data_IF_138701220483
#
_entry.id   IF_138701220483
#
_cell.length_a   1.000
_cell.length_b   1.000
_cell.length_c   1.000
_cell.angle_alpha   90.00
_cell.angle_beta   90.00
_cell.angle_gamma   90.00
#
_symmetry.space_group_name_H-M   'P 1'
#
loop_
_entity.id
_entity.type
_entity.pdbx_description
1 polymer ?
#
# COMPACT_ATOMS: atom_id res chain seq x y z
N UNK A 1 -36.27 15.68 36.14
CA UNK A 1 -34.66 15.72 35.71
C UNK A 1 -33.51 14.51 36.22
N UNK A 2 -33.98 13.93 37.42
CA UNK A 2 -33.04 12.60 38.06
C UNK A 2 -32.49 11.83 37.48
N UNK A 3 -33.54 11.46 35.94
CA UNK A 3 -33.66 10.32 35.27
C UNK A 3 -32.64 10.74 34.16
N UNK A 4 -33.01 12.13 33.77
CA UNK A 4 -31.63 12.55 32.91
C UNK A 4 -30.33 12.32 32.80
N UNK A 5 -30.25 13.02 34.39
CA UNK A 5 -28.99 13.28 35.13
C UNK A 5 -28.09 11.72 34.96
N UNK A 6 -29.12 10.85 35.23
CA UNK A 6 -28.37 9.41 35.64
C UNK A 6 -27.96 8.98 34.16
N UNK A 7 -28.62 9.22 33.13
CA UNK A 7 -28.47 9.04 31.42
C UNK A 7 -27.42 9.69 31.47
N UNK A 8 -26.70 10.77 32.03
CA UNK A 8 -25.76 11.85 31.32
C UNK A 8 -24.63 11.01 31.65
N UNK A 9 -25.12 10.47 33.26
CA UNK A 9 -23.97 10.26 34.01
C UNK A 9 -22.91 8.53 33.10
N UNK A 10 -24.12 7.76 33.05
CA UNK A 10 -23.82 6.40 32.03
C UNK A 10 -23.49 6.53 31.19
N UNK A 11 -24.09 7.71 30.59
CA UNK A 11 -23.36 8.20 28.74
C UNK A 11 -21.52 8.68 29.10
N UNK A 12 -21.54 9.50 29.89
CA UNK A 12 -19.82 9.90 30.39
C UNK A 12 -19.34 8.97 31.12
N UNK A 13 -19.40 7.94 31.80
CA UNK A 13 -18.86 7.09 32.65
C UNK A 13 -18.60 5.67 30.87
N UNK A 14 -19.31 5.61 30.27
CA UNK A 14 -19.20 4.64 28.75
C UNK A 14 -18.27 5.29 27.82
N UNK A 15 -18.35 7.02 27.79
CA UNK A 15 -17.63 7.33 26.89
C UNK A 15 -16.13 7.39 27.52
N UNK A 16 -15.76 7.65 29.02
CA UNK A 16 -14.57 6.98 30.26
C UNK A 16 -13.83 6.21 29.96
N UNK A 17 -14.71 5.35 30.02
CA UNK A 17 -14.44 3.52 29.74
C UNK A 17 -13.44 3.43 28.22
N UNK A 18 -14.23 3.81 27.67
CA UNK A 18 -14.15 3.68 25.85
C UNK A 18 -12.40 4.32 25.79
N UNK A 19 -12.57 5.74 26.07
CA UNK A 19 -10.88 6.15 25.88
C UNK A 19 -10.19 6.12 27.07
N UNK A 20 -10.57 5.22 28.16
CA UNK A 20 -9.66 4.89 29.24
C UNK A 20 -9.02 3.66 28.59
N UNK A 21 -9.90 2.47 28.03
CA UNK A 21 -9.54 1.21 27.31
C UNK A 21 -8.51 1.48 25.96
N UNK A 22 -8.89 2.88 25.58
CA UNK A 22 -8.23 2.99 24.53
C UNK A 22 -6.27 3.51 24.52
N UNK A 23 -6.71 4.04 25.99
CA UNK A 23 -5.42 5.06 26.47
C UNK A 23 -4.56 4.03 26.91
N UNK A 24 -5.11 2.53 27.57
CA UNK A 24 -4.41 1.78 28.25
C UNK A 24 -4.00 0.81 27.57
N UNK A 25 -4.78 0.15 26.23
CA UNK A 25 -4.17 -0.41 25.04
C UNK A 25 -2.83 0.70 23.98
N UNK A 26 -2.96 1.40 24.39
CA UNK A 26 -1.82 2.18 23.29
C UNK A 26 -0.56 2.24 24.29
N UNK A 27 -0.68 2.32 26.14
CA UNK A 27 1.06 2.22 26.58
C UNK A 27 1.62 0.75 26.36
N UNK A 28 1.82 0.69 25.42
CA UNK A 28 2.67 -1.15 25.25
C UNK A 28 3.96 -0.81 26.31
N UNK A 29 4.49 0.31 27.18
CA UNK A 29 5.57 0.20 28.33
C UNK A 29 4.83 -0.33 29.21
N UNK A 30 3.34 -0.18 29.92
CA UNK A 30 3.16 -0.78 31.09
C UNK A 30 2.79 -2.56 30.78
N UNK A 31 2.75 -2.76 29.10
CA UNK A 31 2.44 -3.91 29.27
C UNK A 31 3.04 -4.73 28.00
N UNK A 32 4.23 -4.80 28.37
CA UNK A 32 5.73 -5.44 27.69
C UNK A 32 5.18 -6.77 26.93
N UNK A 33 4.37 -7.44 26.78
CA UNK A 33 4.42 -9.00 26.46
C UNK A 33 3.13 -9.19 25.91
N UNK A 34 2.28 -9.16 25.30
CA UNK A 34 1.19 -9.54 24.24
C UNK A 34 1.72 -9.60 22.82
N UNK A 35 1.78 -11.21 23.09
CA UNK A 35 1.40 -11.56 21.74
C UNK A 35 0.63 -10.93 20.61
N UNK A 36 1.03 -10.80 19.74
CA UNK A 36 0.22 -9.92 18.32
C UNK A 36 -1.05 -9.62 18.65
N UNK A 37 -1.64 -8.22 18.75
CA UNK A 37 -3.18 -8.14 19.18
C UNK A 37 -4.07 -8.95 18.09
N UNK A 38 -4.85 -9.34 18.59
CA UNK A 38 -5.92 -9.94 17.71
C UNK A 38 -6.25 -8.91 16.64
N UNK A 39 -5.92 -9.34 14.95
CA UNK A 39 -6.84 -9.10 14.01
C UNK A 39 -8.14 -8.11 14.32
N UNK A 40 -8.32 -6.73 14.23
CA UNK A 40 -9.57 -6.06 14.62
C UNK A 40 -10.49 -6.61 14.12
N UNK A 41 -11.79 -6.81 14.83
CA UNK A 41 -13.13 -7.19 14.35
C UNK A 41 -13.69 -6.50 13.37
N UNK A 42 -13.19 -5.34 12.72
CA UNK A 42 -13.83 -4.72 11.57
C UNK A 42 -12.86 -4.38 10.34
N UNK A 43 -11.95 -5.29 10.49
CA UNK A 43 -11.10 -5.42 9.72
C UNK A 43 -9.86 -4.13 10.08
N UNK A 44 -9.74 -3.68 10.84
CA UNK A 44 -9.17 -2.44 11.95
C UNK A 44 -9.18 -1.74 11.58
N UNK A 45 -10.90 -0.97 11.06
CA UNK A 45 -10.71 0.35 10.45
C UNK A 45 -11.31 1.04 10.66
N UNK A 46 -12.17 1.44 11.10
CA UNK A 46 -13.09 2.39 12.37
C UNK A 46 -12.69 2.70 13.51
N UNK A 47 -12.05 1.72 14.22
CA UNK A 47 -11.49 1.64 15.31
C UNK A 47 -10.21 1.94 15.50
N UNK A 48 -9.07 1.91 14.10
CA UNK A 48 -7.95 2.60 13.68
C UNK A 48 -7.69 3.58 13.58
N UNK A 49 -9.09 4.21 12.37
CA UNK A 49 -9.14 5.57 12.22
C UNK A 49 -9.65 6.74 13.41
N UNK A 50 -10.47 6.13 14.53
CA UNK A 50 -10.49 6.24 15.22
C UNK A 50 -9.48 6.51 16.54
N UNK A 51 -8.85 6.25 17.01
CA UNK A 51 -7.39 5.45 17.46
C UNK A 51 -6.27 6.58 17.21
N UNK A 52 -6.05 6.42 15.55
CA UNK A 52 -5.10 7.42 15.15
C UNK A 52 -5.71 8.96 14.85
N UNK A 53 -7.26 9.05 15.42
CA UNK A 53 -8.05 10.36 15.37
C UNK A 53 -7.79 10.69 17.19
N UNK A 54 -7.92 9.53 18.14
CA UNK A 54 -7.44 9.91 19.32
C UNK A 54 -5.77 10.38 19.84
N UNK A 55 -4.83 9.33 18.96
CA UNK A 55 -3.36 9.61 19.01
C UNK A 55 -2.55 10.75 19.22
N UNK A 56 -2.98 12.42 18.55
CA UNK A 56 -2.51 13.65 18.77
C UNK A 56 -2.53 14.18 20.25
N UNK A 57 -3.99 13.10 21.14
CA UNK A 57 -4.68 14.02 21.98
C UNK A 57 -3.68 12.88 23.88
N UNK A 58 -3.11 12.03 23.20
CA UNK A 58 -2.44 10.90 24.18
C UNK A 58 -1.03 10.76 24.10
N UNK A 59 -0.42 11.38 22.68
CA UNK A 59 1.04 11.60 22.67
C UNK A 59 1.51 12.85 23.21
N UNK A 60 1.05 13.84 23.76
CA UNK A 60 1.58 15.12 24.28
C UNK A 60 3.21 15.09 24.96
N UNK A 61 3.13 13.95 25.28
CA UNK A 61 3.98 13.65 26.42
C UNK A 61 5.60 13.21 25.74
N UNK A 62 5.64 12.53 24.56
CA UNK A 62 5.96 11.17 23.81
C UNK A 62 7.38 11.99 22.92
N UNK A 63 7.98 13.23 23.29
CA UNK A 63 8.79 13.88 22.04
C UNK A 63 10.06 13.77 22.17
N UNK A 64 11.18 13.49 22.74
CA UNK A 64 12.36 13.68 22.51
C UNK A 64 13.09 11.85 23.08
N UNK A 65 12.47 11.15 23.82
CA UNK A 65 12.98 9.77 23.25
C UNK A 65 12.69 8.54 22.16
N UNK A 66 11.82 9.03 22.01
CA UNK A 66 11.50 8.19 20.53
C UNK A 66 11.52 8.59 18.77
N UNK A 67 12.29 9.91 18.79
CA UNK A 67 13.06 9.97 17.71
C UNK A 67 14.45 9.51 18.08
N UNK A 68 15.16 8.79 19.30
CA UNK A 68 16.53 8.47 19.63
C UNK A 68 16.41 7.17 19.62
N UNK A 69 15.12 6.34 19.29
CA UNK A 69 14.65 4.88 19.57
C UNK A 69 15.08 4.28 18.33
N UNK A 70 15.89 3.15 18.10
CA UNK A 70 15.78 2.42 16.67
C UNK A 70 14.28 2.16 16.70
N UNK A 71 14.41 2.09 15.24
CA UNK A 71 13.07 1.51 14.37
C UNK A 71 12.41 0.68 15.36
N UNK A 72 11.48 0.02 15.89
CA UNK A 72 10.77 -1.26 16.67
C UNK A 72 10.50 -1.80 15.53
N UNK A 73 11.12 -3.45 14.81
CA UNK A 73 10.86 -4.22 13.83
C UNK A 73 9.41 -5.01 14.07
N UNK A 74 8.33 -4.00 13.75
CA UNK A 74 7.22 -4.60 13.89
C UNK A 74 6.86 -5.39 13.02
N UNK A 75 6.23 -6.80 12.99
CA UNK A 75 6.07 -8.19 11.93
C UNK A 75 4.47 -8.25 12.18
N UNK A 76 3.64 -8.52 10.82
CA UNK A 76 2.28 -8.99 11.06
C UNK A 76 2.54 -9.75 10.04
N UNK A 77 2.20 -11.01 10.77
CA UNK A 77 1.81 -12.12 10.14
C UNK A 77 0.28 -12.80 10.31
N UNK A 78 -0.29 -12.51 8.96
CA UNK A 78 -1.32 -13.51 8.97
C UNK A 78 -1.85 -14.50 7.82
N UNK A 79 -2.91 -15.27 7.70
CA UNK A 79 -3.20 -15.87 6.39
C UNK A 79 -3.70 -15.47 5.17
N UNK A 80 -3.31 -15.08 4.10
CA UNK A 80 -3.69 -14.46 2.85
C UNK A 80 -5.33 -15.31 2.25
N UNK A 81 -5.87 -14.19 2.12
CA UNK A 81 -7.36 -14.72 1.25
C UNK A 81 -7.62 -13.76 0.58
N UNK A 82 -7.84 -13.82 -0.63
CA UNK A 82 -9.32 -13.49 -1.53
C UNK A 82 -10.50 -13.40 -1.64
N UNK A 83 -11.50 -13.17 -1.06
CA UNK A 83 -12.54 -13.44 -1.02
C UNK A 83 -12.95 -13.35 -2.68
N UNK A 84 -13.75 -13.88 -3.45
CA UNK A 84 -14.44 -14.12 -4.81
C UNK A 84 -15.01 -12.88 -4.86
N UNK A 85 -15.88 -12.13 -4.10
CA UNK A 85 -16.84 -10.89 -3.86
C UNK A 85 -15.80 -9.66 -4.04
N UNK A 86 -14.38 -9.79 -3.43
CA UNK A 86 -13.58 -8.69 -2.91
C UNK A 86 -12.60 -8.58 -4.28
N UNK A 87 -12.64 -9.57 -5.20
CA UNK A 87 -11.87 -9.71 -6.73
C UNK A 87 -12.51 -9.10 -7.49
N UNK A 88 -14.37 -9.60 -7.34
CA UNK A 88 -15.04 -9.43 -8.43
C UNK A 88 -15.17 -7.50 -8.33
N UNK A 89 -15.71 -7.05 -6.78
CA UNK A 89 -15.50 -5.47 -6.48
C UNK A 89 -14.15 -5.04 -7.45
N UNK A 90 -13.17 -4.94 -6.93
CA UNK A 90 -12.11 -4.69 -7.58
C UNK A 90 -11.74 -4.61 -9.14
N UNK A 91 -12.00 -5.86 -9.72
CA UNK A 91 -12.16 -5.84 -10.65
C UNK A 91 -13.24 -4.72 -11.62
N UNK A 92 -14.01 -5.03 -11.09
CA UNK A 92 -15.22 -3.62 -11.64
C UNK A 92 -14.93 -2.84 -10.84
N UNK A 93 -14.38 -2.10 -10.06
CA UNK A 93 -13.62 -0.84 -9.71
C UNK A 93 -12.70 -0.34 -10.65
N UNK A 94 -11.58 -1.13 -11.24
CA UNK A 94 -10.31 -1.01 -11.63
C UNK A 94 -11.24 -1.30 -13.61
N UNK A 95 -12.01 -1.14 -13.57
CA UNK A 95 -13.39 -1.23 -15.12
C UNK A 95 -12.32 -2.89 -15.85
N UNK A 96 -12.06 -3.67 -15.35
CA UNK A 96 -11.42 -5.05 -15.92
C UNK A 96 -12.66 -5.83 -16.06
N UNK A 97 -13.40 -6.12 -16.93
CA UNK A 97 -14.77 -7.45 -16.62
C UNK A 97 -14.54 -8.58 -16.90
N UNK A 98 -13.34 -8.67 -17.58
CA UNK A 98 -13.04 -9.58 -18.56
C UNK A 98 -11.87 -10.33 -17.54
N UNK A 99 -11.56 -10.33 -16.88
CA UNK A 99 -10.35 -11.13 -15.83
C UNK A 99 -10.97 -12.19 -15.37
N UNK A 100 -10.71 -13.56 -15.98
CA UNK A 100 -10.33 -14.97 -15.85
C UNK A 100 -9.63 -14.94 -14.11
N UNK A 101 -10.02 -15.47 -13.60
CA UNK A 101 -9.28 -15.52 -11.91
C UNK A 101 -8.20 -16.20 -12.04
N UNK A 102 -7.67 -16.93 -13.60
CA UNK A 102 -6.16 -17.33 -13.76
C UNK A 102 -5.29 -16.17 -13.94
N UNK A 103 -5.65 -15.05 -14.11
CA UNK A 103 -4.52 -14.06 -14.28
C UNK A 103 -4.93 -13.09 -13.57
N UNK A 104 -4.44 -13.05 -12.58
CA UNK A 104 -4.37 -12.19 -11.39
C UNK A 104 -3.43 -10.82 -11.91
N UNK A 105 -4.08 -9.13 -11.74
CA UNK A 105 -3.40 -8.74 -11.77
C UNK A 105 -2.41 -8.05 -10.84
N UNK A 106 -1.21 -8.06 -10.84
CA UNK A 106 0.08 -7.97 -10.45
C UNK A 106 0.15 -7.20 -9.10
N UNK A 107 -0.50 -6.25 -9.20
CA UNK A 107 -1.00 -5.07 -8.19
C UNK A 107 -2.60 -5.18 -7.11
N UNK A 108 -2.88 -6.75 -7.11
CA UNK A 108 -4.25 -6.57 -6.52
C UNK A 108 -3.68 -7.33 -4.83
N UNK A 109 -2.31 -7.92 -4.87
CA UNK A 109 -2.20 -8.52 -3.17
C UNK A 109 -1.63 -6.95 -2.88
N UNK A 110 -0.85 -5.87 -3.23
CA UNK A 110 -0.82 -4.28 -2.83
C UNK A 110 -2.02 -4.00 -2.56
N UNK A 111 -3.28 -4.00 -3.01
CA UNK A 111 -4.47 -3.15 -2.32
C UNK A 111 -5.41 -3.75 -1.60
N UNK A 112 -4.82 -5.04 -1.43
CA UNK A 112 -5.57 -6.45 -0.58
C UNK A 112 -4.91 -5.82 0.53
N UNK A 113 -3.77 -6.07 0.93
CA UNK A 113 -2.95 -6.08 1.82
C UNK A 113 -2.75 -4.72 2.62
N UNK A 114 -3.34 -3.47 1.65
CA UNK A 114 -3.59 -2.06 2.12
C UNK A 114 -4.15 -1.93 3.88
N UNK A 115 -4.86 -2.78 4.36
CA UNK A 115 -5.59 -2.36 5.73
C UNK A 115 -4.27 -2.86 6.61
N UNK A 116 -3.48 -3.80 6.48
CA UNK A 116 -2.70 -4.20 7.12
C UNK A 116 -1.47 -2.90 7.28
N UNK A 117 -0.91 -1.92 6.46
CA UNK A 117 -0.34 -1.17 6.78
C UNK A 117 -0.83 0.00 8.30
N UNK A 118 -1.85 0.18 7.98
CA UNK A 118 -2.61 0.67 9.43
C UNK A 118 -2.31 0.30 10.28
N UNK A 119 -2.55 -1.28 10.50
CA UNK A 119 -2.19 -2.26 11.77
C UNK A 119 -0.63 -1.89 12.19
N UNK A 120 0.23 -2.26 10.93
CA UNK A 120 1.45 -2.16 11.65
C UNK A 120 2.20 -0.30 12.00
N UNK A 121 1.65 0.45 11.18
CA UNK A 121 2.09 2.14 11.55
C UNK A 121 1.31 2.40 13.23
N UNK A 122 -0.24 1.82 13.24
CA UNK A 122 -0.56 2.07 14.63
C UNK A 122 0.33 1.08 15.67
N UNK A 123 1.28 0.50 15.80
CA UNK A 123 2.03 -0.40 16.74
C UNK A 123 3.07 0.26 16.45
N UNK A 124 3.99 1.30 15.80
CA UNK A 124 5.74 1.35 15.58
C UNK A 124 5.55 2.72 16.17
N UNK A 125 5.18 3.68 17.30
CA UNK A 125 5.30 4.23 18.00
C UNK A 125 5.75 5.77 17.23
N UNK A 126 5.16 6.14 16.34
CA UNK A 126 5.06 7.00 15.30
C UNK A 126 5.39 8.78 16.21
N UNK A 127 6.49 9.38 16.09
CA UNK A 127 7.15 10.75 16.72
C UNK A 127 5.95 11.92 16.10
N UNK A 128 5.46 11.54 15.30
CA UNK A 128 4.43 12.52 14.89
C UNK A 128 2.65 11.77 14.24
N UNK A 129 1.71 12.66 14.07
CA UNK A 129 0.48 11.77 13.37
C UNK A 129 0.70 11.46 11.95
N UNK A 130 0.40 10.57 11.64
CA UNK A 130 0.24 9.58 10.51
C UNK A 130 -0.51 10.22 9.48
N UNK A 131 -1.51 11.05 9.93
CA UNK A 131 -2.43 11.38 9.27
C UNK A 131 -2.28 12.17 7.81
N UNK A 132 -0.86 12.90 7.46
CA UNK A 132 -0.51 13.35 6.39
C UNK A 132 0.48 12.25 6.10
N UNK A 133 0.68 11.02 6.44
CA UNK A 133 1.02 10.08 5.17
C UNK A 133 0.81 10.35 4.04
N UNK A 134 2.03 10.17 3.14
CA UNK A 134 2.29 10.03 1.67
C UNK A 134 3.05 8.86 1.06
N UNK A 135 2.22 8.76 0.16
CA UNK A 135 3.16 7.25 -0.66
C UNK A 135 3.56 7.52 -1.31
N UNK A 136 5.59 7.48 -1.27
CA UNK A 136 6.63 8.24 -2.32
C UNK A 136 6.85 7.23 -3.40
N UNK A 137 6.67 6.05 -3.31
CA UNK A 137 7.42 4.96 -4.05
C UNK A 137 6.72 3.91 -3.88
N UNK A 138 6.29 2.64 -4.60
CA UNK A 138 6.00 1.51 -4.66
C UNK A 138 6.88 0.57 -5.63
N UNK A 139 7.64 -0.61 -4.83
CA UNK A 139 8.07 -1.75 -5.86
C UNK A 139 7.63 -2.74 -5.27
N UNK A 140 7.00 -3.64 -6.49
CA UNK A 140 6.35 -4.87 -6.59
C UNK A 140 6.84 -5.84 -7.88
N UNK A 141 7.10 -7.11 -6.66
CA UNK A 141 8.21 -7.74 -7.69
C UNK A 141 7.34 -9.40 -7.60
N UNK A 142 6.38 -9.88 -8.53
CA UNK A 142 5.77 -11.39 -8.76
C UNK A 142 6.79 -12.28 -9.44
N UNK A 143 7.19 -13.04 -8.99
CA UNK A 143 8.48 -14.50 -8.79
C UNK A 143 7.77 -15.49 -9.66
N UNK A 144 6.30 -15.72 -9.24
CA UNK A 144 5.61 -16.81 -9.77
C UNK A 144 4.02 -16.20 -10.11
N UNK A 145 2.76 -17.08 -11.30
CA UNK A 145 2.19 -16.77 -11.15
C UNK A 145 0.75 -17.18 -9.50
N UNK A 146 0.35 -15.79 -9.58
CA UNK A 146 -0.69 -16.15 -8.28
C UNK A 146 -1.81 -17.08 -8.95
N UNK A 147 -2.52 -18.33 -8.18
CA UNK A 147 -3.71 -18.89 -8.71
C UNK A 147 -4.48 -18.98 -7.47
N UNK A 148 -5.55 -18.14 -7.22
CA UNK A 148 -6.75 -17.89 -6.47
C UNK A 148 -8.03 -18.80 -6.81
N UNK A 149 -7.83 -19.86 -7.71
CA UNK A 149 -8.62 -20.30 -8.07
C UNK A 149 -9.40 -21.17 -6.77
N UNK A 150 -10.18 -21.07 -6.47
CA UNK A 150 -11.08 -22.53 -5.00
C UNK A 150 -11.36 -23.18 -5.75
N UNK A 151 -10.69 -24.36 -5.28
CA UNK A 151 -10.94 -26.30 -5.86
C UNK A 151 -12.46 -25.86 -5.75
N UNK A 152 -12.92 -26.44 -7.43
CA UNK A 152 -13.87 -26.87 -7.35
C UNK A 152 -14.49 -28.23 -6.42
N UNK A 153 -15.08 -28.37 -6.21
CA UNK A 153 -15.86 -29.68 -5.13
C UNK A 153 -14.50 -30.98 -5.36
N UNK A 154 -14.21 -31.60 -6.45
CA UNK A 154 -13.90 -32.49 -6.56
C UNK A 154 -12.40 -32.84 -6.85
N UNK A 155 -11.25 -31.37 -6.49
CA UNK A 155 -9.81 -32.08 -6.60
C UNK A 155 -9.15 -31.69 -5.48
N UNK A 156 -8.84 -32.88 -4.49
CA UNK A 156 -7.78 -32.58 -3.54
C UNK A 156 -6.70 -31.98 -3.14
N UNK A 157 -6.84 -31.16 -3.88
CA UNK A 157 -5.71 -30.07 -4.16
C UNK A 157 -6.38 -28.49 -3.77
N UNK A 158 -6.14 -28.62 -1.85
CA UNK A 158 -6.36 -27.27 -1.20
C UNK A 158 -6.28 -26.17 -1.95
N UNK A 159 -6.06 -25.05 -2.17
CA UNK A 159 -5.77 -23.63 -2.24
C UNK A 159 -4.74 -23.75 -1.88
N UNK A 160 -3.24 -23.00 -2.49
CA UNK A 160 -2.50 -22.38 -1.62
C UNK A 160 -2.82 -21.37 -0.67
N UNK A 161 -2.42 -22.07 0.39
CA UNK A 161 -2.73 -21.19 1.75
C UNK A 161 -1.38 -20.04 1.83
N UNK A 162 -1.62 -19.29 1.11
CA UNK A 162 -1.01 -17.62 1.63
C UNK A 162 -0.93 -17.11 2.36
N UNK A 163 0.56 -17.02 2.94
CA UNK A 163 0.83 -16.16 4.22
C UNK A 163 1.32 -15.00 3.89
N UNK A 164 1.38 -14.39 4.27
CA UNK A 164 1.10 -12.56 4.32
C UNK A 164 2.09 -12.15 5.16
N UNK A 165 3.37 -11.43 5.34
CA UNK A 165 4.36 -10.92 6.39
C UNK A 165 4.07 -10.07 5.78
N UNK A 166 4.18 -8.66 6.85
CA UNK A 166 4.35 -7.37 6.70
C UNK A 166 5.08 -6.86 7.78
N UNK A 167 6.38 -6.63 7.43
CA UNK A 167 7.21 -5.70 8.22
C UNK A 167 8.01 -4.63 8.16
N UNK A 168 7.73 -3.93 9.23
CA UNK A 168 8.34 -2.15 8.95
C UNK A 168 9.65 -2.40 9.56
N UNK A 169 10.34 -2.38 7.93
CA UNK A 169 12.02 -2.79 7.65
C UNK A 169 12.70 -1.34 8.08
N UNK A 170 12.54 -0.20 7.76
CA UNK A 170 13.56 1.08 8.29
C UNK A 170 12.50 2.21 8.28
N UNK A 171 13.13 3.41 8.94
CA UNK A 171 12.32 4.49 9.54
C UNK A 171 14.08 5.78 9.33
N UNK A 172 13.59 6.60 8.77
CA UNK A 172 14.62 7.69 7.80
C UNK A 172 14.20 8.65 7.95
N UNK A 173 15.32 9.85 8.82
CA UNK A 173 15.22 11.05 9.27
C UNK A 173 15.55 11.87 7.81
N UNK A 174 14.35 12.88 7.30
CA UNK A 174 14.92 13.41 6.23
C UNK A 174 14.90 15.16 6.65
N UNK A 175 15.16 15.98 5.65
CA UNK A 175 15.22 17.35 6.17
C UNK A 175 13.87 17.65 6.40
N UNK A 176 12.17 17.60 6.00
CA UNK A 176 11.22 17.91 5.56
C UNK A 176 10.55 16.67 6.80
N UNK A 177 11.07 15.51 6.34
CA UNK A 177 10.12 14.62 6.71
C UNK A 177 10.36 13.46 7.23
N UNK A 178 10.09 12.27 8.00
CA UNK A 178 10.16 10.96 7.99
C UNK A 178 9.80 10.20 6.82
N UNK A 179 10.42 9.36 6.43
CA UNK A 179 10.51 8.36 5.25
C UNK A 179 10.30 6.82 6.31
N UNK A 180 9.69 5.92 5.67
CA UNK A 180 9.54 4.70 6.37
C UNK A 180 9.00 3.83 5.00
N UNK A 181 10.03 2.72 5.46
CA UNK A 181 9.87 1.41 4.43
C UNK A 181 9.65 -0.03 5.25
N UNK A 182 8.04 -0.64 4.79
CA UNK A 182 7.37 -1.46 5.02
C UNK A 182 7.57 -2.80 3.37
N UNK A 183 7.92 -3.42 4.12
CA UNK A 183 7.91 -4.74 2.92
C UNK A 183 6.78 -5.75 3.31
N UNK A 184 6.45 -6.18 2.59
CA UNK A 184 5.19 -7.50 2.16
C UNK A 184 5.59 -8.62 1.47
N UNK A 185 5.57 -9.65 2.18
CA UNK A 185 5.79 -10.64 1.48
C UNK A 185 4.90 -11.41 1.85
N UNK A 186 4.77 -11.85 0.26
CA UNK A 186 3.44 -13.07 0.02
C UNK A 186 3.61 -14.89 -0.36
N UNK A 187 3.68 -15.64 0.83
CA UNK A 187 4.87 -16.86 0.70
C UNK A 187 3.34 -17.88 0.25
N UNK A 188 3.67 -19.15 0.16
CA UNK A 188 3.37 -20.16 0.02
C UNK A 188 4.10 -21.77 0.51
N UNK A 189 3.90 -22.97 0.15
CA UNK A 189 4.52 -23.68 0.87
C UNK A 189 5.87 -24.06 0.55
N UNK A 190 6.02 -23.34 -0.93
CA UNK A 190 7.22 -23.34 -1.64
C UNK A 190 8.32 -21.80 -1.28
N UNK A 191 7.66 -20.94 -0.55
CA UNK A 191 8.51 -19.93 -0.35
C UNK A 191 7.87 -19.12 -1.04
N UNK A 192 8.51 -17.41 -1.49
CA UNK A 192 7.81 -16.32 -1.97
C UNK A 192 7.19 -16.46 -3.59
N UNK A 193 5.95 -15.51 -3.44
CA UNK A 193 5.42 -15.88 -4.82
C UNK A 193 4.96 -14.31 -4.80
N UNK A 194 5.26 -13.46 -3.87
CA UNK A 194 4.73 -11.92 -4.24
C UNK A 194 6.12 -11.12 -3.36
N UNK A 195 6.69 -10.32 -3.62
CA UNK A 195 7.14 -8.91 -2.69
C UNK A 195 6.91 -7.97 -2.96
N UNK A 196 6.55 -6.64 -2.12
CA UNK A 196 6.66 -5.78 -2.22
C UNK A 196 7.02 -4.61 -1.31
N UNK A 197 8.08 -3.85 -1.88
CA UNK A 197 8.53 -2.88 -0.98
C UNK A 197 7.28 -1.30 -0.64
N UNK A 198 7.21 -0.68 -0.13
CA UNK A 198 6.22 0.30 0.28
C UNK A 198 6.89 1.52 0.83
N UNK A 199 7.43 2.61 0.06
CA UNK A 199 8.22 4.10 1.13
C UNK A 199 6.69 4.75 1.25
N UNK A 200 6.55 5.08 2.46
CA UNK A 200 5.57 6.11 3.40
C UNK A 200 6.53 7.41 3.77
N UNK A 201 5.46 8.33 3.75
CA UNK A 201 6.67 9.45 4.39
C UNK A 201 5.65 10.04 5.07
N UNK A 202 6.10 10.75 6.52
CA UNK A 202 5.21 11.78 6.97
C UNK A 202 5.85 13.57 7.12
N UNK A 203 5.64 14.48 6.86
CA UNK A 203 5.75 15.52 7.48
C UNK A 203 6.51 15.62 8.85
N UNK A 204 7.61 15.96 8.71
CA UNK A 204 7.79 16.21 10.00
C UNK A 204 9.70 17.18 10.44
N UNK A 205 9.50 18.27 10.89
CA UNK A 205 11.02 18.93 10.90
C UNK A 205 11.63 18.55 12.22
N UNK A 206 13.00 18.05 12.05
CA UNK A 206 13.44 18.12 13.60
C UNK A 206 13.92 19.86 14.07
N UNK A 207 13.97 19.97 15.10
CA UNK A 207 14.05 21.63 15.54
C UNK A 207 15.15 21.60 16.42
N UNK A 208 15.41 20.50 16.48
CA UNK A 208 16.95 20.02 17.03
C UNK A 208 17.63 18.81 16.65
N UNK A 209 19.09 18.73 15.82
CA UNK A 209 19.42 17.52 15.27
C UNK A 209 19.59 16.74 15.96
N UNK A 210 18.38 16.01 16.53
CA UNK A 210 18.40 14.84 17.07
C UNK A 210 18.90 13.34 17.01
N UNK A 211 18.14 12.86 15.75
CA UNK A 211 19.16 12.18 14.48
C UNK A 211 19.40 12.38 12.76
N UNK A 212 20.49 11.86 12.63
CA UNK A 212 21.19 11.98 11.68
C UNK A 212 20.04 12.41 10.33
N UNK A 213 20.16 13.34 9.53
CA UNK A 213 19.42 13.45 8.48
C UNK A 213 20.37 12.28 7.29
N UNK A 214 18.99 11.40 6.61
CA UNK A 214 19.52 10.69 5.40
C UNK A 214 18.77 11.30 4.17
N UNK A 215 19.56 10.83 3.01
CA UNK A 215 18.56 10.86 1.40
C UNK A 215 17.47 9.93 1.47
N UNK A 216 16.57 10.04 0.61
CA UNK A 216 15.55 8.97 0.27
C UNK A 216 16.42 8.59 -0.84
N UNK A 217 16.03 6.88 -0.74
CA UNK A 217 16.44 5.74 -1.79
C UNK A 217 15.28 5.58 -2.82
N UNK A 218 14.04 6.20 -2.96
CA UNK A 218 12.95 5.69 -3.50
C UNK A 218 12.91 5.86 -4.95
N UNK A 219 13.81 6.23 -5.56
CA UNK A 219 14.33 6.69 -6.99
C UNK A 219 14.14 5.44 -7.82
N UNK A 220 13.83 5.98 -9.16
CA UNK A 220 14.15 4.98 -10.33
C UNK A 220 15.22 5.02 -10.84
N UNK A 221 15.81 3.77 -11.14
CA UNK A 221 16.85 3.78 -12.02
C UNK A 221 16.98 4.43 -13.48
N UNK A 222 17.51 6.04 -13.66
CA UNK A 222 17.49 6.75 -14.66
C UNK A 222 17.74 6.28 -15.84
N UNK A 223 18.65 4.82 -15.73
CA UNK A 223 19.45 4.13 -16.62
C UNK A 223 18.56 3.32 -17.40
N UNK A 224 17.59 2.79 -16.37
CA UNK A 224 16.82 1.64 -17.18
C UNK A 224 15.59 2.46 -17.76
N UNK A 225 15.06 3.58 -17.02
CA UNK A 225 14.10 4.59 -17.50
C UNK A 225 14.67 4.99 -18.95
N UNK A 226 15.75 5.18 -19.34
CA UNK A 226 16.14 5.94 -20.70
C UNK A 226 16.34 4.73 -22.16
N UNK A 227 16.08 3.88 -21.14
CA UNK A 227 16.26 2.52 -22.29
C UNK A 227 14.50 2.46 -22.78
N UNK A 228 13.55 2.80 -22.37
CA UNK A 228 11.88 2.39 -22.96
C UNK A 228 11.89 3.63 -23.27
N UNK A 229 12.11 4.01 -24.86
CA UNK A 229 12.23 5.17 -25.82
C UNK A 229 11.08 5.10 -26.81
N UNK A 230 10.91 3.69 -27.13
CA UNK A 230 10.07 3.36 -28.32
C UNK A 230 8.23 3.16 -27.81
N UNK A 231 8.10 3.08 -29.37
CA UNK A 231 6.32 2.18 -29.79
C UNK A 231 5.52 3.37 -28.31
N UNK A 232 5.37 4.43 -28.49
CA UNK A 232 4.95 5.22 -27.35
C UNK A 232 2.99 5.29 -27.55
N UNK A 233 2.41 4.40 -26.76
CA UNK A 233 0.70 4.47 -26.81
C UNK A 233 0.31 5.37 -25.56
N UNK A 234 -0.64 6.07 -25.86
CA UNK A 234 -1.03 7.16 -25.20
C UNK A 234 -2.84 6.96 -24.75
N UNK A 235 -2.85 6.58 -23.68
CA UNK A 235 -4.27 6.28 -23.35
C UNK A 235 -5.07 6.64 -22.14
N UNK A 236 -5.96 7.08 -21.74
CA UNK A 236 -6.93 7.43 -20.86
C UNK A 236 -8.10 7.10 -20.15
N UNK A 237 -7.80 7.65 -18.38
CA UNK A 237 -8.99 6.71 -17.86
C UNK A 237 -9.20 7.95 -16.93
N UNK A 238 -10.59 7.75 -16.33
CA UNK A 238 -11.32 7.95 -15.27
C UNK A 238 -11.63 6.93 -13.98
N UNK A 239 -11.43 7.57 -13.06
CA UNK A 239 -12.21 7.39 -11.66
C UNK A 239 -13.67 8.19 -11.55
N UNK A 240 -14.36 7.14 -11.58
CA UNK A 240 -16.03 7.35 -11.50
C UNK A 240 -16.18 7.59 -9.78
N UNK A 241 -17.30 7.70 -8.90
CA UNK A 241 -17.92 7.81 -7.60
C UNK A 241 -18.11 5.93 -7.68
N UNK A 242 -18.42 5.23 -8.74
CA UNK A 242 -18.80 4.02 -8.48
C UNK A 242 -17.27 3.18 -8.05
N UNK A 243 -16.27 3.20 -9.31
CA UNK A 243 -14.88 3.05 -9.41
C UNK A 243 -14.31 3.23 -7.57
N UNK A 244 -14.73 4.38 -7.40
CA UNK A 244 -14.02 4.31 -5.87
C UNK A 244 -14.80 3.87 -4.67
N UNK A 245 -16.21 3.99 -4.34
CA UNK A 245 -16.99 2.84 -3.67
C UNK A 245 -16.13 1.70 -3.62
N UNK A 246 -16.07 0.99 -4.92
CA UNK A 246 -16.31 -0.32 -4.58
C UNK A 246 -14.92 -0.72 -4.57
N UNK A 247 -14.14 0.49 -4.88
CA UNK A 247 -12.26 0.37 -4.30
C UNK A 247 -12.21 0.32 -2.69
N UNK A 248 -12.76 1.23 -2.17
CA UNK A 248 -12.68 1.77 -0.33
C UNK A 248 -13.31 0.61 0.17
N UNK A 249 -14.42 -0.42 -0.69
CA UNK A 249 -15.11 -1.58 0.32
C UNK A 249 -13.88 -2.59 0.19
N UNK A 250 -12.79 -2.68 -0.77
CA UNK A 250 -11.72 -3.61 -0.56
C UNK A 250 -10.31 -2.91 0.16
N UNK A 251 -9.93 -2.27 -0.32
CA UNK A 251 -9.06 -1.52 0.25
C UNK A 251 -9.27 -0.15 1.44
N UNK A 252 -8.68 -0.34 2.51
CA UNK A 252 -9.37 0.87 3.47
C UNK A 252 -8.46 1.87 3.64
N UNK A 253 -7.73 1.95 2.87
CA UNK A 253 -6.00 3.27 3.48
C UNK A 253 -6.42 4.09 2.07
N UNK A 254 -6.96 5.13 1.90
CA UNK A 254 -6.45 5.99 1.57
C UNK A 254 -5.19 6.67 1.83
N UNK A 255 -4.07 6.27 1.37
CA UNK A 255 -2.96 6.80 1.62
C UNK A 255 -3.00 8.15 0.79
N UNK A 256 -3.29 9.08 0.99
CA UNK A 256 -3.20 10.21 0.36
C UNK A 256 -2.23 11.10 1.20
N UNK A 257 -1.31 12.11 0.82
CA UNK A 257 -0.93 13.34 1.70
C UNK A 257 -1.09 14.23 1.90
N UNK A 258 -2.74 14.03 2.12
CA UNK A 258 -3.63 15.25 2.32
C UNK A 258 -4.78 15.37 2.82
N UNK A 259 -5.14 15.70 3.79
CA UNK A 259 -6.55 15.91 4.41
C UNK A 259 -7.37 16.68 3.08
N UNK A 260 -7.78 15.45 2.50
CA UNK A 260 -9.26 15.64 1.92
C UNK A 260 -10.44 15.39 2.51
N UNK A 261 -10.81 16.45 3.16
CA UNK A 261 -12.24 16.91 3.52
C UNK A 261 -13.56 16.70 2.56
N UNK A 262 -12.77 16.30 1.29
CA UNK A 262 -13.67 15.69 0.26
C UNK A 262 -13.55 14.64 -0.11
N UNK A 263 -14.65 13.61 -0.22
CA UNK A 263 -14.70 11.97 0.16
C UNK A 263 -14.73 12.13 -2.12
N UNK A 264 -14.14 13.21 -2.75
CA UNK A 264 -13.85 12.76 -4.26
C UNK A 264 -12.35 13.00 -4.16
N UNK A 265 -11.45 12.57 -4.23
CA UNK A 265 -10.15 11.82 -4.92
C UNK A 265 -9.97 11.05 -5.33
N UNK A 266 -9.05 10.67 -6.29
CA UNK A 266 -8.34 9.27 -7.10
C UNK A 266 -7.70 8.88 -5.78
N UNK A 267 -7.72 7.48 -5.18
CA UNK A 267 -6.48 6.93 -4.48
C UNK A 267 -4.99 6.52 -5.20
N UNK A 268 -4.30 6.50 -5.32
CA UNK A 268 -3.19 6.59 -6.07
C UNK A 268 -2.62 5.30 -6.17
N UNK A 269 -3.24 4.63 -5.29
CA UNK A 269 -2.76 2.83 -5.35
C UNK A 269 -4.20 2.52 -6.76
N UNK A 270 -5.21 3.31 -6.48
CA UNK A 270 -6.43 2.52 -7.53
C UNK A 270 -5.79 3.29 -8.91
N UNK A 271 -4.75 4.70 -9.00
CA UNK A 271 -4.94 4.92 -9.97
C UNK A 271 -2.78 3.87 -10.70
N UNK A 272 -2.54 3.41 -9.99
CA UNK A 272 -1.66 2.47 -10.48
C UNK A 272 -2.35 1.18 -10.98
N UNK A 273 -3.01 0.85 -10.33
CA UNK A 273 -3.77 -0.33 -10.57
C UNK A 273 -4.20 -0.38 -11.81
N UNK A 274 -4.91 0.63 -11.79
CA UNK A 274 -5.90 0.95 -12.92
C UNK A 274 -4.88 0.90 -14.36
N UNK A 275 -3.74 1.65 -14.54
CA UNK A 275 -2.67 1.72 -15.23
C UNK A 275 -2.29 0.67 -15.49
N UNK A 276 -1.84 -0.11 -14.58
CA UNK A 276 -1.18 -1.68 -14.52
C UNK A 276 -2.38 -2.46 -15.33
N UNK A 277 -3.13 -2.57 -15.29
CA UNK A 277 -4.70 -3.43 -15.97
C UNK A 277 -4.75 -2.63 -17.57
N UNK A 278 -4.33 -1.38 -17.33
CA UNK A 278 -4.19 -0.89 -19.21
C UNK A 278 -3.18 -1.39 -19.56
N UNK A 279 -1.59 -1.53 -19.18
CA UNK A 279 -0.73 -2.23 -19.87
C UNK A 279 -1.04 -3.22 -20.34
N UNK A 280 -1.47 -4.30 -19.54
CA UNK A 280 -1.90 -5.82 -19.41
C UNK A 280 -2.69 -5.99 -20.58
N UNK A 281 -3.52 -5.40 -20.51
CA UNK A 281 -4.59 -5.23 -21.59
C UNK A 281 -4.27 -5.00 -23.27
N UNK A 282 -2.75 -4.03 -23.26
CA UNK A 282 -2.07 -3.49 -24.84
C UNK A 282 -1.20 -4.70 -24.72
N UNK A 283 -1.10 -5.96 -23.58
CA UNK A 283 0.50 -6.67 -24.40
C UNK A 283 1.41 -5.95 -23.71
N UNK A 284 1.89 -5.07 -23.10
CA UNK A 284 2.56 -4.25 -22.68
C UNK A 284 3.82 -4.46 -21.20
N UNK A 285 3.09 -5.62 -20.10
CA UNK A 285 3.38 -6.36 -19.50
C UNK A 285 4.36 -7.34 -19.76
N UNK A 286 5.76 -7.11 -19.05
CA UNK A 286 6.61 -8.26 -19.17
C UNK A 286 6.59 -9.78 -18.45
N UNK A 287 7.07 -10.66 -19.15
CA UNK A 287 6.74 -12.11 -18.86
C UNK A 287 7.70 -11.81 -16.93
N UNK A 288 6.84 -13.20 -16.37
CA UNK A 288 7.64 -13.36 -15.08
C UNK A 288 9.08 -14.03 -15.08
N UNK A 289 10.14 -14.22 -14.15
CA UNK A 289 9.58 -12.62 -12.56
C UNK A 289 10.00 -11.24 -13.19
N UNK A 290 8.25 -10.34 -12.84
CA UNK A 290 7.74 -9.30 -13.19
C UNK A 290 8.28 -7.97 -11.96
N UNK A 291 8.97 -7.25 -12.09
CA UNK A 291 9.22 -6.35 -11.49
C UNK A 291 8.89 -4.99 -11.79
N UNK A 292 7.75 -4.08 -11.15
CA UNK A 292 7.70 -2.99 -10.68
C UNK A 292 7.97 -1.89 -10.23
N UNK A 293 8.55 -0.75 -10.18
CA UNK A 293 8.99 0.30 -9.87
C UNK A 293 8.35 1.36 -10.35
N UNK A 294 7.76 1.88 -9.55
CA UNK A 294 6.72 3.17 -9.40
C UNK A 294 7.11 4.29 -8.19
N UNK A 295 7.24 5.69 -8.87
CA UNK A 295 7.19 6.70 -8.16
C UNK A 295 5.99 7.78 -7.75
N UNK A 296 5.69 8.01 -6.63
CA UNK A 296 4.27 8.91 -6.83
C UNK A 296 5.09 10.39 -6.81
N UNK A 297 4.38 11.44 -7.93
CA UNK A 297 4.84 12.79 -7.98
C UNK A 297 4.32 13.31 -6.59
N UNK A 298 5.11 14.25 -6.08
CA UNK A 298 5.01 15.14 -4.74
C UNK A 298 3.65 15.97 -4.84
N UNK A 299 3.89 16.34 -6.22
CA UNK A 299 2.94 17.86 -6.52
C UNK A 299 1.51 17.72 -6.38
N UNK A 300 1.21 15.75 -7.56
CA UNK A 300 -0.08 15.41 -7.70
C UNK A 300 -1.28 14.76 -5.98
N UNK A 301 -0.74 15.67 -5.13
CA UNK A 301 -1.74 15.29 -3.86
C UNK A 301 -2.58 15.00 -3.70
N UNK A 302 -3.63 15.42 -4.74
CA UNK A 302 -5.02 15.20 -4.98
C UNK A 302 -5.76 15.24 -6.03
N UNK A 303 -5.68 14.36 -6.90
CA UNK A 303 -6.50 14.05 -8.20
C UNK A 303 -8.20 14.10 -8.07
N UNK A 304 -8.94 15.35 -8.47
CA UNK A 304 -10.49 15.12 -8.53
C UNK A 304 -10.94 13.59 -8.83
N UNK A 305 -11.82 13.23 -8.43
CA UNK A 305 -12.63 12.12 -9.65
C UNK A 305 -13.39 13.11 -10.79
N UNK A 306 -13.94 12.03 -11.77
CA UNK A 306 -14.28 12.44 -13.05
C UNK A 306 -13.31 12.77 -13.51
N UNK A 307 -11.68 13.19 -13.44
CA UNK A 307 -10.88 13.98 -13.94
C UNK A 307 -10.36 12.80 -14.81
N UNK A 308 -9.89 13.49 -16.07
CA UNK A 308 -9.31 12.34 -17.22
C UNK A 308 -7.68 12.54 -16.61
N UNK A 309 -7.20 10.85 -16.96
CA UNK A 309 -5.60 10.55 -16.35
C UNK A 309 -4.98 10.17 -17.54
N UNK A 310 -4.27 10.86 -18.17
CA UNK A 310 -3.75 10.32 -19.34
C UNK A 310 -2.64 9.54 -18.73
N UNK A 311 -2.27 7.95 -19.21
CA UNK A 311 -1.45 7.12 -19.55
C UNK A 311 -0.75 6.79 -20.54
N UNK A 312 0.45 7.20 -20.35
CA UNK A 312 1.32 7.48 -21.62
C UNK A 312 2.59 6.04 -21.20
N UNK A 313 2.99 5.16 -22.13
CA UNK A 313 3.89 4.11 -22.08
C UNK A 313 4.69 4.03 -23.28
N UNK A 314 5.78 3.37 -22.83
CA UNK A 314 6.86 3.18 -24.04
C UNK A 314 7.95 2.22 -23.51
N UNK A 315 8.31 1.23 -24.41
CA UNK A 315 8.36 -0.04 -24.64
C UNK A 315 10.62 0.03 -25.14
N UNK A 316 11.45 -0.50 -24.65
CA UNK A 316 12.61 -0.85 -24.97
C UNK A 316 12.48 -1.04 -26.21
N UNK A 317 13.13 -0.31 -27.24
CA UNK A 317 13.74 -0.63 -28.26
C UNK A 317 14.40 -2.19 -28.47
N UNK A 318 13.87 -3.29 -29.57
CA UNK A 318 13.78 -4.57 -29.53
C UNK A 318 15.12 -4.81 -30.14
N UNK A 319 16.35 -5.07 -29.06
CA UNK A 319 17.46 -5.65 -29.13
C UNK A 319 17.65 -7.12 -29.61
N UNK A 320 18.25 -7.27 -30.43
CA UNK A 320 18.38 -8.22 -31.04
C UNK A 320 19.42 -9.52 -30.19
N UNK A 321 18.85 -9.45 -28.58
CA UNK A 321 20.19 -9.87 -28.21
C UNK A 321 19.83 -10.28 -26.66
N UNK A 322 18.83 -10.75 -26.11
CA UNK A 322 18.41 -11.72 -24.71
C UNK A 322 18.36 -10.40 -23.40
N UNK A 323 18.03 -9.08 -23.91
CA UNK A 323 17.80 -8.30 -22.76
C UNK A 323 16.62 -7.93 -22.27
N UNK A 324 16.33 -8.00 -21.34
CA UNK A 324 15.18 -7.92 -20.44
C UNK A 324 14.13 -6.63 -21.13
N UNK A 325 13.35 -6.89 -21.69
CA UNK A 325 12.02 -5.94 -22.34
C UNK A 325 11.65 -5.17 -20.54
N UNK A 326 12.15 -3.91 -20.83
CA UNK A 326 11.82 -2.41 -20.17
C UNK A 326 10.53 -1.74 -20.79
N UNK A 327 9.74 -1.81 -20.00
CA UNK A 327 8.24 -1.20 -20.05
C UNK A 327 8.20 0.50 -19.01
N UNK A 328 8.20 1.61 -19.75
CA UNK A 328 8.39 3.08 -19.16
C UNK A 328 7.09 3.40 -19.21
N UNK A 329 5.99 3.69 -17.96
CA UNK A 329 4.75 4.84 -18.02
C UNK A 329 4.96 5.99 -16.95
N UNK A 330 3.95 6.47 -17.93
CA UNK A 330 4.01 8.06 -17.13
C UNK A 330 2.67 8.11 -16.83
N UNK A 331 1.61 8.02 -15.54
CA UNK A 331 -0.12 8.86 -15.50
C UNK A 331 0.36 10.39 -14.74
N UNK A 332 -0.26 11.48 -16.21
CA UNK A 332 -0.27 12.63 -16.04
C UNK A 332 -1.71 13.23 -15.54
N UNK A 333 -1.67 14.26 -14.99
CA UNK A 333 -2.95 14.90 -14.82
C UNK A 333 -2.98 16.07 -14.62
N UNK A 334 -3.39 16.79 -15.89
CA UNK A 334 -3.94 18.08 -16.32
C UNK A 334 -2.01 18.89 -16.68
N UNK A 335 -0.90 17.71 -17.32
CA UNK A 335 0.32 18.01 -17.28
C UNK A 335 1.31 18.08 -16.35
N UNK A 336 0.36 17.41 -14.79
CA UNK A 336 1.01 17.43 -13.62
C UNK A 336 1.50 15.94 -13.60
N UNK A 337 2.62 15.38 -13.18
CA UNK A 337 2.93 13.85 -13.14
C UNK A 337 2.52 13.55 -11.88
N UNK A 338 1.17 12.82 -12.05
CA UNK A 338 0.92 11.46 -10.20
C UNK A 338 1.67 10.68 -10.33
N UNK A 339 2.29 9.71 -11.69
CA UNK A 339 3.07 8.52 -11.00
C UNK A 339 4.07 8.51 -12.44
N UNK A 340 5.39 8.16 -12.28
CA UNK A 340 6.51 7.44 -13.21
C UNK A 340 6.45 6.06 -12.25
N UNK A 341 6.71 5.03 -13.67
CA UNK A 341 6.88 3.95 -13.37
C UNK A 341 8.01 2.95 -14.34
N UNK A 342 8.59 1.89 -13.97
CA UNK A 342 9.02 0.87 -14.94
C UNK A 342 8.74 -0.63 -14.30
N UNK A 343 8.33 -1.33 -16.18
CA UNK A 343 8.28 -2.74 -15.44
C UNK A 343 9.20 -3.26 -16.46
N UNK A 344 9.77 -4.11 -15.62
CA UNK A 344 10.95 -4.93 -16.28
C UNK A 344 10.99 -6.48 -16.00
N UNK A 345 11.40 -7.79 -16.49
CA UNK A 345 11.99 -8.93 -16.26
C UNK A 345 12.71 -9.19 -15.32
N UNK A 346 12.86 -9.44 -14.26
CA UNK A 346 14.00 -9.85 -13.41
C UNK A 346 15.05 -10.49 -13.33
N UNK A 347 15.98 -10.78 -13.76
CA UNK A 347 16.82 -12.27 -14.25
C UNK A 347 17.71 -12.87 -13.06
N UNK A 348 16.46 -13.61 -11.80
CA UNK A 348 16.32 -14.42 -10.57
C UNK A 348 16.96 -15.71 -11.51
N UNK A 349 18.01 -16.83 -11.17
CA UNK A 349 18.08 -17.86 -11.89
C UNK A 349 17.61 -18.48 -10.76
N UNK A 350 16.29 -19.24 -11.04
CA UNK A 350 15.52 -20.63 -10.04
C UNK A 350 16.55 -21.90 -10.42
N UNK A 351 17.24 -22.12 -9.41
CA UNK A 351 17.83 -23.20 -8.62
C UNK A 351 16.84 -24.57 -9.26
N UNK A 352 17.44 -25.08 -11.01
CA UNK A 352 17.34 -26.52 -11.26
C UNK A 352 15.79 -26.42 -12.79
N UNK A 353 16.21 -24.64 -13.45
CA UNK A 353 15.54 -24.07 -14.83
C UNK A 353 16.28 -24.34 -15.12
N UNK A 354 17.14 -25.74 -15.66
CA UNK A 354 18.05 -26.03 -16.67
C UNK A 354 17.20 -27.02 -17.89
N UNK A 355 16.84 -26.31 -19.17
CA UNK A 355 16.41 -26.50 -20.28
C UNK A 355 15.49 -27.91 -20.51
#
# INVERSE_FOLDING_TARGET
>A
MLVGLAVLVLVLAAVALLVGYVALTWEHDVVQSYAALPAPADLGTKEFRWRCWLSPLTRRGWRTSVLRSACPRITLQCPFALLSADFAKLATSLSLPKLALEQLPFMFPQVAVGSLFLQLLGNSNFPTSVREIRLKALTVVQLRPLNMSFPLQDEEKAAPELTCLMVLTEKRFLETEIEFTVQTDLLDDQGTVWQSVTWLSVPFKQDTLLAPLSVSVSGLDESLVARANADVREESFVCSKRNLTEFEEVTVVDVTGARSSKNDAVPLMWMLARAMGMLQQQERVPALPLMCNCVFGEDATSVPLQKKILLQSWVSEQDSQEQSQVVKFDANVDGVNAMTGILRTVGWVFPGQES
#
